data_IF_162273170430
#
_entry.id   IF_162273170430
#
_cell.length_a   1.000
_cell.length_b   1.000
_cell.length_c   1.000
_cell.angle_alpha   90.00
_cell.angle_beta   90.00
_cell.angle_gamma   90.00
#
_symmetry.space_group_name_H-M   'P 1'
#
loop_
_entity.id
_entity.type
_entity.pdbx_description
1 polymer ?
#
# COMPACT_ATOMS: atom_id res chain seq x y z
N UNK A 1 7.39 8.56 5.48
CA UNK A 1 6.78 7.66 4.51
C UNK A 1 5.37 7.96 4.03
N UNK A 2 4.88 8.82 5.31
CA UNK A 2 3.37 9.36 5.39
C UNK A 2 3.35 9.95 4.17
N UNK A 3 3.60 10.98 3.34
CA UNK A 3 3.92 11.86 2.57
C UNK A 3 3.29 10.78 0.93
N UNK A 4 4.36 9.88 0.92
CA UNK A 4 4.17 8.81 -0.11
C UNK A 4 3.23 7.56 -0.33
N UNK A 5 2.83 7.07 1.39
CA UNK A 5 1.63 6.68 1.19
C UNK A 5 0.08 7.27 0.56
N UNK A 6 0.18 8.47 0.69
CA UNK A 6 -0.67 9.66 0.77
C UNK A 6 -0.86 9.79 -0.72
N UNK A 7 0.41 9.90 -1.50
CA UNK A 7 0.35 10.33 -3.01
C UNK A 7 0.67 9.05 -3.75
N UNK A 8 0.76 7.54 -3.14
CA UNK A 8 0.42 6.47 -3.78
C UNK A 8 -1.17 5.77 -3.77
N UNK A 9 -1.98 6.89 -2.61
CA UNK A 9 -3.59 6.46 -3.10
C UNK A 9 -3.75 6.89 -3.71
N UNK A 10 -3.33 8.65 -4.08
CA UNK A 10 -4.07 9.68 -4.62
C UNK A 10 -3.77 9.48 -5.98
N UNK A 11 -2.79 8.81 -6.93
CA UNK A 11 -2.57 8.48 -8.19
C UNK A 11 -3.01 6.99 -8.48
N UNK A 12 -3.67 6.16 -7.26
CA UNK A 12 -4.34 4.65 -7.27
C UNK A 12 -5.84 5.06 -8.24
N UNK A 13 -5.73 4.07 -9.29
CA UNK A 13 -7.25 4.12 -9.98
C UNK A 13 -8.20 3.65 -8.98
N UNK A 14 -8.52 3.78 -7.86
CA UNK A 14 -9.91 2.88 -7.18
C UNK A 14 -11.40 3.55 -6.90
N UNK A 15 -11.42 3.70 -7.97
CA UNK A 15 -13.22 4.33 -8.46
C UNK A 15 -14.06 3.43 -8.30
N UNK A 16 -13.37 1.83 -7.68
CA UNK A 16 -14.37 0.73 -7.48
C UNK A 16 -14.34 -0.39 -6.74
N UNK A 17 -14.58 -0.87 -6.09
CA UNK A 17 -14.45 -2.34 -4.96
C UNK A 17 -14.00 -2.95 -5.42
N UNK A 18 -13.93 -3.70 -6.70
CA UNK A 18 -12.99 -4.34 -7.78
C UNK A 18 -11.72 -3.71 -8.16
N UNK A 19 -11.34 -2.45 -8.14
CA UNK A 19 -10.30 -1.68 -8.61
C UNK A 19 -9.24 -1.34 -7.32
N UNK A 20 -9.69 -1.00 -6.15
CA UNK A 20 -9.41 -0.99 -5.04
C UNK A 20 -8.95 -2.28 -4.80
N UNK A 21 -9.68 -3.70 -4.27
CA UNK A 21 -8.74 -4.76 -3.83
C UNK A 21 -7.75 -5.39 -4.84
N UNK A 22 -8.07 -5.03 -6.34
CA UNK A 22 -7.10 -5.51 -7.26
C UNK A 22 -5.35 -4.75 -6.89
N UNK A 23 -5.63 -3.29 -6.30
CA UNK A 23 -4.42 -2.09 -5.94
C UNK A 23 -3.89 -3.37 -4.66
N UNK A 24 -4.39 -3.34 -3.81
CA UNK A 24 -4.08 -3.67 -2.26
C UNK A 24 -3.48 -4.88 -2.35
N UNK A 25 -4.09 -6.37 -3.41
CA UNK A 25 -3.30 -7.74 -3.67
C UNK A 25 -1.89 -7.05 -4.38
N UNK A 26 -1.89 -6.31 -4.94
CA UNK A 26 -0.73 -5.93 -5.96
C UNK A 26 0.06 -5.26 -5.34
N UNK A 27 -0.14 -4.34 -4.54
CA UNK A 27 0.41 -3.56 -3.13
C UNK A 27 1.76 -4.68 -2.86
N UNK A 28 0.40 -5.90 -1.59
CA UNK A 28 0.93 -6.52 -1.08
C UNK A 28 1.89 -7.91 -1.53
N UNK A 29 1.93 -7.86 -2.82
CA UNK A 29 2.60 -8.79 -3.87
C UNK A 29 3.68 -8.29 -3.86
N UNK A 30 4.39 -6.93 -4.26
CA UNK A 30 5.20 -6.04 -4.85
C UNK A 30 5.95 -6.38 -3.49
N UNK A 31 5.27 -5.57 -2.67
CA UNK A 31 6.45 -5.62 -0.84
C UNK A 31 6.48 -6.91 -0.17
N UNK A 32 5.87 -7.93 -0.58
CA UNK A 32 6.22 -9.14 -0.77
C UNK A 32 7.60 -9.90 -0.97
N UNK A 33 7.84 -9.28 -2.24
CA UNK A 33 8.92 -9.17 -3.27
C UNK A 33 10.08 -8.46 -2.82
N UNK A 34 9.57 -7.36 -2.02
CA UNK A 34 11.14 -6.62 -1.68
C UNK A 34 11.31 -7.88 -0.72
N UNK A 35 10.05 -7.83 0.47
CA UNK A 35 11.27 -8.45 1.45
C UNK A 35 11.99 -9.65 0.98
N UNK A 36 11.46 -11.01 0.01
CA UNK A 36 11.76 -12.15 -1.10
C UNK A 36 13.34 -11.66 -0.93
N UNK A 37 13.71 -10.23 -1.51
CA UNK A 37 15.04 -9.68 -2.46
C UNK A 37 15.95 -9.16 -1.10
N UNK A 38 15.27 -9.33 0.32
CA UNK A 38 15.85 -8.79 1.09
C UNK A 38 15.88 -7.37 1.62
N UNK A 39 15.37 -6.49 0.55
CA UNK A 39 15.50 -5.02 0.30
C UNK A 39 14.95 -4.22 1.55
N UNK A 40 13.76 -5.35 1.93
CA UNK A 40 13.29 -4.40 3.35
C UNK A 40 12.95 -6.07 4.33
N UNK A 41 12.87 -5.37 5.79
CA UNK A 41 12.63 -6.22 6.35
C UNK A 41 10.84 -6.53 6.93
N UNK A 42 10.29 -7.57 7.46
CA UNK A 42 9.41 -8.21 8.15
C UNK A 42 8.81 -6.77 8.90
N UNK A 43 9.14 -5.87 9.73
CA UNK A 43 8.60 -5.13 10.25
C UNK A 43 8.33 -3.77 9.30
N UNK A 44 9.56 -3.46 8.70
CA UNK A 44 9.44 -2.10 6.98
C UNK A 44 7.91 -3.20 6.57
N UNK A 45 7.63 -4.04 6.01
CA UNK A 45 6.68 -4.55 5.26
C UNK A 45 5.26 -4.19 6.06
N UNK A 46 5.34 -4.61 7.24
CA UNK A 46 4.11 -4.67 8.58
C UNK A 46 3.95 -3.24 8.28
N UNK A 47 4.75 -1.94 8.17
CA UNK A 47 4.84 -0.50 8.41
C UNK A 47 3.86 -0.25 7.36
N UNK A 48 4.85 -0.26 5.79
CA UNK A 48 4.24 -0.15 4.39
C UNK A 48 3.05 -0.87 4.42
N UNK A 49 2.59 -1.79 4.61
CA UNK A 49 0.84 -1.64 4.75
C UNK A 49 -0.28 -1.07 5.44
N UNK A 50 0.59 -0.57 6.78
CA UNK A 50 -0.13 0.14 7.95
C UNK A 50 -0.54 1.41 7.22
N UNK A 51 0.74 1.77 7.21
CA UNK A 51 0.63 3.27 6.21
C UNK A 51 -0.66 3.87 4.75
N UNK A 52 -0.05 2.42 4.36
CA UNK A 52 -1.19 2.46 3.08
C UNK A 52 -2.18 2.26 3.62
N UNK A 53 -2.79 1.43 4.50
CA UNK A 53 -4.17 1.31 5.23
C UNK A 53 -4.97 2.46 5.79
N UNK A 54 -3.94 3.32 6.47
CA UNK A 54 -4.00 4.76 7.29
C UNK A 54 -4.65 5.76 6.23
N UNK A 55 -3.85 5.66 5.24
CA UNK A 55 -3.96 6.68 3.98
C UNK A 55 -5.13 6.76 3.18
N UNK A 56 -5.69 5.01 3.00
CA UNK A 56 -6.80 5.27 2.12
C UNK A 56 -7.76 5.20 3.30
N UNK A 57 -7.99 5.24 5.09
CA UNK A 57 -8.94 5.14 5.40
C UNK A 57 -9.01 6.87 5.49
N UNK A 58 -8.05 7.95 5.53
CA UNK A 58 -7.56 8.83 5.65
C UNK A 58 -8.22 9.93 4.05
N UNK A 59 -8.67 9.22 3.02
CA UNK A 59 -9.02 9.60 1.98
C UNK A 59 -10.51 9.28 1.43
N UNK A 60 -11.03 8.34 2.04
CA UNK A 60 -12.80 8.19 2.44
C UNK A 60 -13.16 9.31 3.50
N UNK A 61 -12.41 10.08 4.60
CA UNK A 61 -13.22 10.79 5.43
C UNK A 61 -12.91 12.19 4.98
#
# INVERSE_FOLDING_TARGET
MKNFAEAVIAIAPMGSRKSRNRFFRDYDRWTNRLLMRRLINLHERQDLRKQIAEAYLASLM
#
